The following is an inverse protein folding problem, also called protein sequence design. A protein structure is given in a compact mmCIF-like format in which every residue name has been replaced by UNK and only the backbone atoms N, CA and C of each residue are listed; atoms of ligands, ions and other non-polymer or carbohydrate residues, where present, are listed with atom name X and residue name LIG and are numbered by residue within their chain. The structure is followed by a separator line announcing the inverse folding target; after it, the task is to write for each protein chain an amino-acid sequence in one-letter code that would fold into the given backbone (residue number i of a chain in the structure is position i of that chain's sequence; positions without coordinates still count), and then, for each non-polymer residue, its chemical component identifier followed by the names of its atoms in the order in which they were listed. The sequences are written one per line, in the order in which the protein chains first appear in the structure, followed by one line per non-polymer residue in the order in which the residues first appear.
data_IF_567943765771
#
_entry.id   IF_567943765771
#
_cell.length_a   1.000
_cell.length_b   1.000
_cell.length_c   1.000
_cell.angle_alpha   90.00
_cell.angle_beta   90.00
_cell.angle_gamma   90.00
#
_symmetry.space_group_name_H-M   'P 1'
#
loop_
_entity.id
_entity.type
_entity.pdbx_description
1 polymer ?
#
# COMPACT_ATOMS: atom_id res chain seq x y z
N UNK A 1 16.58 0.18 25.93
CA UNK A 1 15.63 -0.11 25.12
C UNK A 1 14.12 0.11 25.07
N UNK A 2 13.85 1.27 24.73
CA UNK A 2 12.80 1.79 24.26
C UNK A 2 11.74 0.83 23.52
N UNK A 3 10.51 0.09 23.80
CA UNK A 3 9.61 -0.44 23.56
C UNK A 3 9.22 -0.37 21.97
N UNK A 4 9.48 -1.32 21.50
CA UNK A 4 8.98 -1.32 19.42
C UNK A 4 7.18 -1.23 19.81
N UNK A 5 6.76 0.18 20.07
CA UNK A 5 5.40 0.30 19.96
C UNK A 5 4.36 0.43 18.80
N UNK A 6 4.91 0.01 17.72
CA UNK A 6 3.91 -1.06 17.05
C UNK A 6 3.73 -2.57 16.59
N UNK A 7 5.34 -3.06 17.34
CA UNK A 7 4.98 -4.80 17.45
C UNK A 7 4.15 -5.47 18.06
N UNK A 8 2.95 -5.60 17.42
CA UNK A 8 2.13 -6.93 18.00
C UNK A 8 2.43 -8.39 17.96
N UNK A 9 2.80 -8.82 19.04
CA UNK A 9 3.40 -10.24 18.76
C UNK A 9 2.55 -11.31 18.28
N UNK A 10 1.27 -10.81 17.97
CA UNK A 10 0.30 -11.66 17.19
C UNK A 10 -0.02 -11.76 15.55
N UNK A 11 0.41 -10.59 15.20
CA UNK A 11 0.46 -10.37 13.87
C UNK A 11 1.22 -9.22 13.32
N UNK A 12 2.44 -10.27 12.57
CA UNK A 12 2.85 -9.49 11.36
C UNK A 12 2.03 -7.89 10.77
N UNK A 13 0.97 -8.84 10.37
CA UNK A 13 0.32 -7.36 9.26
C UNK A 13 -0.73 -6.32 9.51
N UNK A 14 -0.66 -6.35 11.81
CA UNK A 14 -1.05 -5.38 12.33
C UNK A 14 0.16 -4.74 12.59
N UNK A 15 1.49 -4.85 12.70
CA UNK A 15 2.88 -4.13 12.93
C UNK A 15 2.94 -3.68 11.95
N UNK A 16 2.60 -3.91 10.57
CA UNK A 16 3.52 -3.14 9.35
C UNK A 16 2.42 -2.63 9.06
N UNK A 17 1.16 -2.56 9.24
CA UNK A 17 -0.24 -1.50 8.92
C UNK A 17 0.04 -0.32 10.14
N UNK A 18 0.20 -0.65 10.93
CA UNK A 18 0.45 -0.32 12.13
C UNK A 18 1.83 1.48 11.59
N UNK A 19 3.04 0.80 11.72
CA UNK A 19 3.77 1.72 11.78
C UNK A 19 3.75 2.06 9.78
N UNK A 20 3.04 1.76 8.75
CA UNK A 20 3.06 2.11 7.38
C UNK A 20 2.02 3.76 7.74
N UNK A 21 1.10 3.38 8.26
CA UNK A 21 -0.07 4.45 8.67
C UNK A 21 0.73 5.35 9.60
N UNK A 22 1.59 5.08 10.62
CA UNK A 22 2.33 6.40 11.46
C UNK A 22 3.13 7.12 10.23
N UNK A 23 4.11 6.77 9.59
CA UNK A 23 4.99 6.90 8.26
C UNK A 23 3.71 8.02 7.57
N UNK A 24 3.31 7.42 7.16
CA UNK A 24 1.72 8.44 6.58
C UNK A 24 1.32 9.36 7.40
N UNK A 25 0.94 9.19 7.97
CA UNK A 25 0.37 10.37 8.55
C UNK A 25 0.97 11.66 9.07
N UNK A 26 2.64 11.76 8.70
CA UNK A 26 3.49 12.08 8.98
C UNK A 26 4.78 11.93 9.74
N UNK A 27 4.61 10.74 10.38
CA UNK A 27 5.21 10.34 11.95
C UNK A 27 6.68 9.96 11.23
N UNK A 28 8.08 9.67 11.58
CA UNK A 28 9.17 9.45 11.43
C UNK A 28 9.42 8.60 12.27
N UNK A 29 10.52 7.28 12.09
CA UNK A 29 11.39 6.71 13.00
C UNK A 29 12.79 7.15 12.56
N UNK A 30 14.08 6.90 14.18
CA UNK A 30 15.12 7.22 14.36
C UNK A 30 15.65 5.75 13.17
N UNK A 31 17.09 6.15 13.44
CA UNK A 31 17.76 5.14 12.97
C UNK A 31 17.25 3.49 13.26
N UNK A 32 17.85 3.88 14.60
CA UNK A 32 17.40 2.34 15.88
C UNK A 32 16.64 1.64 15.45
N UNK A 33 14.87 2.08 15.53
CA UNK A 33 13.82 2.31 15.36
C UNK A 33 13.88 1.68 14.05
N UNK A 34 14.30 1.80 12.97
CA UNK A 34 14.01 1.85 11.76
C UNK A 34 14.85 0.05 11.25
N UNK A 35 16.17 0.17 12.24
CA UNK A 35 16.80 -1.07 11.82
C UNK A 35 16.28 -2.15 12.84
N UNK A 36 15.40 -1.74 14.01
CA UNK A 36 14.77 -2.83 14.96
C UNK A 36 13.42 -3.19 14.49
N UNK A 37 12.58 -2.57 13.60
CA UNK A 37 11.46 -3.11 13.09
C UNK A 37 11.31 -4.01 12.19
N UNK A 38 12.74 -2.98 10.73
CA UNK A 38 13.02 -4.28 9.66
C UNK A 38 13.33 -5.51 10.48
N UNK A 39 14.46 -5.79 11.34
CA UNK A 39 15.13 -7.20 11.92
C UNK A 39 13.45 -7.60 12.70
N UNK A 40 13.00 -7.24 13.24
CA UNK A 40 11.89 -7.99 13.64
C UNK A 40 10.62 -8.56 12.51
N UNK A 41 10.44 -7.91 11.42
CA UNK A 41 9.78 -7.97 10.28
C UNK A 41 10.30 -9.18 9.39
N UNK A 42 11.33 -9.21 9.25
CA UNK A 42 12.04 -9.66 8.54
C UNK A 42 12.83 -11.28 9.62
N UNK A 43 12.67 -11.71 10.87
CA UNK A 43 12.52 -12.88 11.83
C UNK A 43 10.83 -13.10 11.90
N UNK A 44 10.28 -12.58 11.21
CA UNK A 44 8.57 -13.00 11.05
C UNK A 44 7.97 -13.79 9.81
N UNK A 45 8.80 -13.35 8.99
CA UNK A 45 8.75 -14.37 7.60
C UNK A 45 7.75 -15.42 7.89
N UNK A 46 7.15 -15.59 7.01
CA UNK A 46 6.34 -16.96 6.89
C UNK A 46 5.46 -17.82 5.50
N UNK A 47 7.22 -18.17 5.10
CA UNK A 47 6.89 -18.30 3.61
C UNK A 47 6.19 -19.35 3.28
N UNK A 48 4.79 -18.87 2.23
CA UNK A 48 4.21 -20.42 2.00
C UNK A 48 3.55 -19.41 0.48
N UNK A 49 3.40 -20.64 -0.83
CA UNK A 49 2.93 -20.65 -1.59
C UNK A 49 3.74 -19.70 -2.74
N UNK A 50 4.88 -19.28 -2.41
CA UNK A 50 5.83 -18.75 -3.16
C UNK A 50 5.78 -17.05 -2.31
N UNK A 51 5.31 -16.99 -1.69
CA UNK A 51 4.79 -15.75 -1.06
C UNK A 51 6.30 -15.87 0.17
N UNK A 52 6.86 -14.64 0.19
CA UNK A 52 8.01 -14.21 1.55
C UNK A 52 7.22 -13.93 2.80
N UNK A 53 6.17 -13.21 2.20
CA UNK A 53 5.53 -12.41 3.77
C UNK A 53 3.79 -13.44 3.55
N UNK A 54 3.06 -13.69 4.11
CA UNK A 54 1.48 -14.48 4.09
C UNK A 54 0.78 -14.47 5.28
N UNK A 55 -0.54 -13.94 5.09
CA UNK A 55 -1.40 -13.90 6.33
C UNK A 55 -1.61 -14.98 6.81
N UNK A 56 -1.44 -14.99 8.13
CA UNK A 56 -1.32 -16.13 9.00
C UNK A 56 -2.79 -16.81 8.87
N UNK A 57 -3.30 -18.01 9.53
CA UNK A 57 -4.88 -18.59 9.68
C UNK A 57 -5.59 -17.51 10.51
N UNK A 58 -5.23 -16.74 11.52
CA UNK A 58 -5.67 -15.65 12.18
C UNK A 58 -5.94 -14.07 11.71
N UNK A 59 -5.18 -14.21 10.75
CA UNK A 59 -5.23 -12.64 10.02
C UNK A 59 -6.27 -12.84 9.22
N UNK A 60 -6.14 -14.43 8.72
CA UNK A 60 -6.99 -14.63 7.27
C UNK A 60 -8.54 -14.93 7.92
N UNK A 61 -8.59 -15.15 8.96
CA UNK A 61 -10.14 -15.11 9.59
C UNK A 61 -10.43 -13.88 10.46
N UNK A 62 -9.68 -12.90 10.85
CA UNK A 62 -9.95 -11.55 11.51
C UNK A 62 -10.57 -10.90 9.78
N UNK A 63 -9.66 -11.32 8.73
CA UNK A 63 -9.86 -11.06 7.53
C UNK A 63 -8.91 -9.54 7.08
N UNK A 64 -8.57 -10.04 6.62
CA UNK A 64 -7.48 -8.44 5.85
C UNK A 64 -8.12 -7.09 5.37
N UNK A 65 -7.31 -6.47 5.43
CA UNK A 65 -7.75 -4.88 4.96
C UNK A 65 -6.58 -4.40 4.14
N UNK A 66 -6.77 -3.34 3.58
CA UNK A 66 -5.78 -2.54 2.76
C UNK A 66 -5.72 -1.08 3.64
N UNK A 67 -4.10 -0.53 3.78
CA UNK A 67 -4.08 0.59 4.56
C UNK A 67 -5.25 1.67 4.43
N UNK A 68 -5.99 1.66 3.54
CA UNK A 68 -7.06 2.84 3.61
C UNK A 68 -8.27 1.74 3.65
N UNK A 69 -8.32 0.63 4.66
CA UNK A 69 -9.21 -0.29 4.82
C UNK A 69 -10.16 -0.97 4.50
N UNK A 70 -10.19 -0.76 3.07
CA UNK A 70 -10.75 -1.92 1.75
C UNK A 70 -10.84 -3.15 2.70
N UNK A 71 -11.99 -3.90 2.31
CA UNK A 71 -11.57 -5.24 2.65
C UNK A 71 -11.52 -6.35 1.21
N UNK A 72 -10.20 -7.13 0.96
CA UNK A 72 -9.94 -8.38 0.35
C UNK A 72 -11.39 -8.92 -0.17
N UNK A 73 -11.84 -9.45 -1.22
CA UNK A 73 -12.40 -10.69 -1.46
C UNK A 73 -12.26 -11.91 -1.74
N UNK A 74 -10.80 -11.76 -2.33
CA UNK A 74 -10.67 -12.85 -2.66
C UNK A 74 -8.90 -13.05 -1.96
N UNK A 75 -8.55 -14.25 -1.79
CA UNK A 75 -7.80 -14.93 -1.41
C UNK A 75 -5.77 -14.13 -2.18
N UNK A 76 -6.29 -13.95 -3.23
CA UNK A 76 -5.28 -13.48 -4.26
C UNK A 76 -4.95 -12.07 -3.87
N UNK A 77 -5.98 -11.27 -3.57
CA UNK A 77 -5.85 -9.70 -3.23
C UNK A 77 -5.44 -9.69 -1.31
N UNK A 78 -6.11 -10.87 -0.67
CA UNK A 78 -5.64 -10.97 0.59
C UNK A 78 -4.07 -10.90 1.34
N UNK A 79 -3.48 -12.26 -0.04
CA UNK A 79 -2.20 -12.48 0.48
C UNK A 79 -1.07 -11.62 -0.56
N UNK A 80 -1.60 -10.83 -1.46
CA UNK A 80 -0.93 -9.83 -2.06
C UNK A 80 -0.49 -8.24 -0.97
N UNK A 81 -2.07 -8.18 -0.57
CA UNK A 81 -2.19 -6.85 0.40
C UNK A 81 -1.01 -7.19 1.62
N UNK A 82 -0.95 -8.16 1.92
CA UNK A 82 0.05 -8.50 3.10
C UNK A 82 1.57 -8.40 2.78
N UNK A 83 1.93 -9.26 1.62
CA UNK A 83 3.28 -9.21 1.35
C UNK A 83 3.75 -8.26 0.72
N UNK A 84 3.16 -6.94 0.13
CA UNK A 84 3.84 -6.05 -0.95
C UNK A 84 3.64 -4.85 0.09
N UNK A 85 2.37 -4.75 1.46
CA UNK A 85 2.42 -3.38 2.25
C UNK A 85 3.96 -4.00 3.33
N UNK A 86 4.30 -4.91 3.43
CA UNK A 86 5.46 -5.54 4.58
C UNK A 86 6.51 -5.37 3.15
N UNK A 87 6.70 -5.05 1.97
CA UNK A 87 7.63 -5.33 1.68
C UNK A 87 8.41 -3.33 1.25
N UNK A 88 7.03 -2.91 0.97
CA UNK A 88 7.00 -1.03 0.65
C UNK A 88 7.33 -1.11 2.06
N UNK A 89 7.19 -1.56 3.18
CA UNK A 89 7.54 -0.86 5.15
C UNK A 89 8.91 -1.37 4.70
N UNK A 90 9.67 -2.27 4.56
CA UNK A 90 10.72 -2.29 4.53
C UNK A 90 11.93 -1.77 3.35
N UNK A 91 11.13 -1.51 2.38
CA UNK A 91 12.29 -0.38 1.42
C UNK A 91 11.79 0.80 2.30
N UNK A 92 10.91 1.53 2.59
CA UNK A 92 11.27 2.85 3.30
C UNK A 92 11.61 2.74 4.63
N UNK A 93 12.16 1.51 5.42
CA UNK A 93 12.90 1.61 6.38
C UNK A 93 14.09 1.16 6.60
N UNK A 94 14.49 0.29 5.51
CA UNK A 94 15.98 -0.19 5.35
C UNK A 94 16.41 -0.93 4.08
N UNK A 95 16.20 0.27 2.94
CA UNK A 95 16.42 -0.08 1.64
C UNK A 95 17.56 -0.77 1.45
N UNK A 96 18.81 -0.15 1.72
CA UNK A 96 19.96 -0.53 1.54
C UNK A 96 20.87 -2.19 2.52
N UNK A 97 19.62 -2.77 2.88
CA UNK A 97 20.44 -3.78 3.61
C UNK A 97 20.04 -4.78 3.01
N UNK A 98 21.54 -5.71 3.03
CA UNK A 98 21.84 -6.68 1.79
C UNK A 98 20.66 -7.89 1.98
N UNK A 99 20.01 -7.93 3.38
CA UNK A 99 19.61 -8.92 3.86
C UNK A 99 17.60 -8.64 3.20
N UNK A 100 17.54 -7.28 2.71
CA UNK A 100 16.26 -6.22 2.67
C UNK A 100 16.21 -6.87 1.33
N UNK A 101 17.38 -6.31 0.54
CA UNK A 101 17.95 -6.33 -0.73
C UNK A 101 17.78 -8.06 -1.59
N UNK A 102 17.90 -9.20 -0.66
CA UNK A 102 17.47 -10.28 -0.85
C UNK A 102 15.81 -10.80 -1.12
N UNK A 103 15.45 -10.51 0.09
CA UNK A 103 14.08 -10.64 -0.13
C UNK A 103 13.51 -9.66 -1.44
N UNK A 104 13.71 -8.17 -1.91
CA UNK A 104 13.31 -7.82 -3.00
C UNK A 104 13.86 -8.22 -4.32
N UNK A 105 14.38 -8.93 -4.21
CA UNK A 105 14.77 -10.31 -5.83
C UNK A 105 13.77 -11.37 -5.73
N UNK A 106 14.05 -11.65 -4.50
CA UNK A 106 12.77 -12.99 -4.39
C UNK A 106 11.54 -12.82 -5.27
N UNK A 107 11.28 -11.16 -4.21
CA UNK A 107 9.48 -10.86 -4.13
C UNK A 107 9.07 -10.47 -5.70
N UNK A 108 10.47 -9.76 -6.44
CA UNK A 108 10.57 -9.20 -7.78
C UNK A 108 10.07 -10.43 -9.05
N UNK A 109 11.13 -11.26 -8.52
CA UNK A 109 11.15 -12.46 -9.51
C UNK A 109 9.80 -13.36 -9.62
N UNK A 110 9.08 -13.30 -8.18
CA UNK A 110 7.79 -13.73 -7.97
C UNK A 110 6.18 -12.96 -8.95
N UNK A 111 7.00 -11.60 -8.67
CA UNK A 111 5.80 -11.45 -9.19
C UNK A 111 5.91 -10.91 -11.05
N UNK A 112 7.19 -10.87 -11.29
CA UNK A 112 7.63 -10.72 -12.87
C UNK A 112 6.25 -11.55 -13.67
N UNK A 113 6.11 -12.54 -13.75
CA UNK A 113 5.31 -12.99 -14.56
C UNK A 113 3.83 -13.12 -13.71
N UNK A 114 2.98 -12.05 -13.14
CA UNK A 114 1.80 -11.90 -12.71
C UNK A 114 1.34 -10.51 -13.74
N UNK A 115 -0.01 -10.68 -14.11
CA UNK A 115 -0.05 -9.95 -15.22
C UNK A 115 -0.59 -8.79 -14.13
N UNK A 116 -1.26 -8.38 -12.92
CA UNK A 116 -1.10 -7.33 -12.30
C UNK A 116 0.06 -6.80 -11.99
N UNK A 117 1.66 -7.28 -12.24
CA UNK A 117 2.91 -6.79 -11.62
C UNK A 117 3.30 -5.76 -12.67
N UNK A 118 2.46 -5.39 -14.13
CA UNK A 118 2.43 -3.96 -15.15
C UNK A 118 1.34 -3.30 -14.28
N UNK A 119 0.24 -4.14 -15.10
CA UNK A 119 -0.99 -2.90 -14.48
C UNK A 119 -2.08 -4.16 -14.84
N UNK A 120 -3.16 -4.57 -14.09
CA UNK A 120 -4.47 -5.72 -14.44
C UNK A 120 -5.47 -4.76 -14.23
N UNK A 121 -6.17 -4.57 -14.95
CA UNK A 121 -7.57 -3.74 -14.62
C UNK A 121 -8.83 -4.74 -14.26
N UNK A 122 -8.34 -6.19 -14.01
CA UNK A 122 -9.51 -7.32 -13.77
C UNK A 122 -9.95 -7.92 -12.54
N UNK A 123 -11.04 -7.35 -12.09
CA UNK A 123 -11.68 -7.82 -10.89
C UNK A 123 -10.50 -7.22 -9.63
N UNK A 124 -10.08 -7.97 -8.85
CA UNK A 124 -9.54 -7.68 -7.41
C UNK A 124 -7.84 -7.35 -7.67
N UNK A 125 -7.03 -7.81 -8.97
CA UNK A 125 -5.92 -7.71 -9.85
C UNK A 125 -5.62 -6.05 -10.01
N UNK A 126 -7.07 -5.43 -10.37
CA UNK A 126 -7.12 -3.46 -9.89
C UNK A 126 -5.86 -3.54 -8.51
N UNK A 127 -6.36 -4.12 -7.42
CA UNK A 127 -6.11 -3.59 -6.59
C UNK A 127 -4.68 -4.42 -5.64
N UNK A 128 -4.34 -5.07 -6.36
CA UNK A 128 -2.95 -5.81 -6.68
C UNK A 128 -1.89 -5.39 -7.07
N UNK A 129 -2.57 -4.57 -8.13
CA UNK A 129 -1.52 -3.71 -9.46
C UNK A 129 -1.06 -2.24 -8.71
N UNK A 130 -2.05 -1.72 -7.97
CA UNK A 130 -2.04 -0.71 -6.91
C UNK A 130 -0.77 -0.50 -5.77
N UNK A 131 -0.94 -2.08 -5.03
CA UNK A 131 -0.52 -2.51 -4.24
C UNK A 131 1.15 -2.46 -4.58
N UNK A 132 1.38 -2.93 -6.05
CA UNK A 132 2.74 -3.46 -6.65
C UNK A 132 3.27 -1.90 -6.71
N UNK A 133 2.54 -1.07 -7.40
CA UNK A 133 3.03 0.56 -7.51
C UNK A 133 3.56 0.67 -6.28
N UNK A 134 2.31 0.88 -5.40
CA UNK A 134 3.07 1.70 -3.83
C UNK A 134 4.43 1.21 -3.81
N UNK A 135 4.35 -0.29 -3.56
CA UNK A 135 5.95 -0.85 -3.22
C UNK A 135 6.76 -0.42 -4.01
N UNK A 136 6.72 -0.53 -5.46
CA UNK A 136 7.96 -0.11 -6.48
C UNK A 136 8.18 1.05 -5.92
N UNK A 137 7.45 2.39 -5.72
CA UNK A 137 7.93 3.61 -5.68
C UNK A 137 8.62 4.15 -4.67
N UNK A 138 8.35 2.88 -3.84
CA UNK A 138 8.92 3.03 -2.49
C UNK A 138 10.57 2.04 -2.09
N UNK A 139 10.51 1.68 -3.15
CA UNK A 139 12.27 1.07 -4.22
C UNK A 139 13.23 1.91 -5.10
N UNK A 140 12.36 2.25 -5.72
CA UNK A 140 13.29 3.05 -6.64
C UNK A 140 12.66 4.14 -7.39
N UNK A 141 13.18 5.85 -6.97
CA UNK A 141 12.46 6.98 -7.14
C UNK A 141 13.13 7.19 -8.53
N UNK A 142 14.02 6.29 -9.26
CA UNK A 142 14.38 6.77 -10.23
C UNK A 142 14.16 6.38 -12.20
N UNK A 143 13.96 4.62 -11.44
CA UNK A 143 13.60 3.98 -12.64
C UNK A 143 12.18 4.31 -12.95
N UNK A 144 11.38 4.02 -11.94
CA UNK A 144 9.78 3.81 -12.21
C UNK A 144 8.92 4.47 -12.94
N UNK A 145 9.46 5.78 -13.20
CA UNK A 145 8.45 6.54 -14.23
C UNK A 145 7.92 6.06 -15.57
N UNK A 146 8.65 5.13 -16.00
CA UNK A 146 7.98 4.67 -17.18
C UNK A 146 6.54 3.60 -16.31
N UNK A 147 6.57 2.88 -15.40
CA UNK A 147 5.05 2.22 -14.88
C UNK A 147 5.05 2.54 -14.26
N UNK A 148 4.96 3.73 -13.97
CA UNK A 148 3.59 4.60 -13.22
C UNK A 148 2.75 5.06 -14.31
N UNK A 149 3.69 5.54 -15.64
CA UNK A 149 2.77 6.15 -16.89
C UNK A 149 1.70 5.07 -17.76
N UNK A 150 2.13 4.05 -17.44
CA UNK A 150 1.35 2.59 -17.87
C UNK A 150 -0.21 2.98 -16.86
N UNK A 151 0.00 3.28 -15.56
CA UNK A 151 -0.66 2.79 -14.65
C UNK A 151 -1.79 4.35 -14.73
N UNK A 152 -0.94 5.24 -14.90
CA UNK A 152 -2.18 6.43 -15.09
C UNK A 152 -2.46 6.56 -15.88
N UNK A 153 -1.95 5.90 -16.96
CA UNK A 153 -3.20 6.02 -18.63
C UNK A 153 -3.99 4.69 -18.74
N UNK A 154 -4.20 3.58 -17.62
CA UNK A 154 -5.27 2.96 -17.29
C UNK A 154 -6.00 3.81 -16.13
N UNK A 155 -5.75 4.17 -15.41
CA UNK A 155 -6.85 4.93 -14.75
C UNK A 155 -7.46 5.84 -15.57
N UNK A 156 -6.77 7.29 -16.28
CA UNK A 156 -7.23 8.07 -17.21
C UNK A 156 -8.46 7.54 -18.11
N UNK A 157 -8.14 5.78 -18.56
CA UNK A 157 -8.95 5.08 -19.67
C UNK A 157 -10.05 4.72 -18.71
N UNK A 158 -10.23 3.97 -17.26
CA UNK A 158 -10.95 3.74 -16.39
C UNK A 158 -11.67 4.74 -15.47
N UNK A 159 -11.89 5.88 -15.95
CA UNK A 159 -12.48 7.29 -15.84
C UNK A 159 -14.20 6.99 -15.65
N UNK A 160 -14.82 6.76 -14.92
CA UNK A 160 -16.28 6.81 -14.77
C UNK A 160 -17.23 8.24 -15.21
N UNK A 161 -16.59 9.36 -15.24
CA UNK A 161 -17.06 10.76 -15.62
C UNK A 161 -17.36 11.51 -14.13
N UNK A 162 -17.34 10.41 -13.25
CA UNK A 162 -17.45 11.44 -11.68
C UNK A 162 -16.87 11.44 -10.45
N UNK A 163 -15.46 10.99 -11.08
CA UNK A 163 -14.42 11.99 -10.23
C UNK A 163 -13.77 10.44 -9.80
N UNK A 164 -14.41 8.95 -10.20
CA UNK A 164 -14.32 7.82 -9.09
C UNK A 164 -13.79 7.05 -10.85
N UNK A 165 -13.21 5.82 -10.96
CA UNK A 165 -13.06 4.61 -11.74
C UNK A 165 -13.60 3.82 -11.87
N UNK A 166 -13.90 2.66 -12.71
CA UNK A 166 -14.82 1.89 -13.00
C UNK A 166 -14.46 0.65 -11.95
N UNK A 167 -12.93 0.65 -11.80
CA UNK A 167 -12.35 -1.07 -11.48
C UNK A 167 -11.33 -0.71 -10.75
N UNK A 168 -10.79 0.37 -10.72
CA UNK A 168 -9.99 0.44 -9.45
C UNK A 168 -10.45 0.95 -8.08
N UNK A 169 -9.99 0.23 -7.29
CA UNK A 169 -10.55 0.89 -5.40
C UNK A 169 -10.40 2.36 -5.36
N UNK A 170 -11.67 3.27 -4.63
CA UNK A 170 -11.65 4.81 -4.42
C UNK A 170 -10.35 5.01 -3.77
N UNK A 171 -10.23 4.87 -2.21
CA UNK A 171 -9.40 5.15 -1.52
C UNK A 171 -7.69 4.59 -1.73
N UNK A 172 -8.04 3.53 -2.29
CA UNK A 172 -6.71 2.95 -2.17
C UNK A 172 -5.74 3.47 -3.04
N UNK A 173 -6.20 3.87 -3.98
CA UNK A 173 -5.88 4.23 -5.96
C UNK A 173 -5.31 5.55 -5.39
N UNK A 174 -6.38 6.60 -4.33
CA UNK A 174 -6.29 8.00 -4.03
C UNK A 174 -4.77 7.66 -3.05
N UNK A 175 -4.82 6.94 -2.25
CA UNK A 175 -3.62 6.61 -1.21
C UNK A 175 -2.42 6.75 -2.06
N UNK A 176 -2.47 5.49 -3.41
CA UNK A 176 -1.59 5.69 -4.38
C UNK A 176 -0.97 6.71 -4.74
N UNK A 177 -1.69 7.52 -5.56
CA UNK A 177 -1.71 8.93 -6.20
C UNK A 177 -1.53 10.55 -5.32
N UNK A 178 -1.56 10.48 -3.96
CA UNK A 178 -1.42 11.33 -2.99
C UNK A 178 0.19 11.00 -2.48
N UNK A 179 1.05 10.07 -2.76
CA UNK A 179 2.04 9.82 -2.34
C UNK A 179 3.30 9.71 -3.54
N UNK A 180 2.80 9.19 -4.75
CA UNK A 180 3.41 10.08 -5.97
C UNK A 180 3.70 11.65 -6.40
N UNK A 181 4.63 11.88 -6.85
CA UNK A 181 5.47 13.28 -7.12
C UNK A 181 3.80 13.88 -7.72
N UNK A 182 3.90 15.44 -7.57
CA UNK A 182 2.52 15.81 -8.06
C UNK A 182 2.76 16.20 -9.44
N UNK A 183 3.55 16.44 -10.11
CA UNK A 183 3.63 16.55 -11.35
C UNK A 183 2.90 15.18 -12.18
N UNK A 184 3.53 13.92 -11.45
CA UNK A 184 2.41 12.68 -12.45
C UNK A 184 1.44 12.46 -11.63
N UNK A 185 0.96 13.12 -10.47
CA UNK A 185 -0.47 13.04 -9.63
C UNK A 185 -1.45 13.74 -10.15
N UNK A 186 -1.03 15.05 -10.80
CA UNK A 186 -2.19 16.27 -10.81
C UNK A 186 -4.08 15.84 -11.37
N UNK A 187 -2.84 15.24 -12.77
CA UNK A 187 -4.27 15.07 -13.83
C UNK A 187 -5.37 14.18 -13.14
N UNK A 188 -5.49 13.44 -12.21
CA UNK A 188 -5.61 12.05 -11.94
C UNK A 188 -6.10 12.26 -10.43
N UNK A 189 -5.60 13.30 -9.84
CA UNK A 189 -6.07 14.10 -8.48
C UNK A 189 -7.40 14.98 -8.93
N UNK A 190 -6.97 16.11 -9.69
CA UNK A 190 -7.64 16.91 -10.08
C UNK A 190 -9.24 16.40 -10.56
N UNK A 191 -9.38 14.97 -11.64
CA UNK A 191 -10.29 14.48 -11.69
C UNK A 191 -10.84 13.93 -10.72
N UNK A 192 -10.67 13.31 -9.58
CA UNK A 192 -10.75 12.52 -8.18
C UNK A 192 -11.29 13.93 -7.08
N UNK A 193 -10.76 14.93 -7.71
CA UNK A 193 -11.45 15.99 -6.30
C UNK A 193 -12.64 16.39 -6.26
N UNK A 194 -13.62 16.51 -7.00
CA UNK A 194 -15.40 16.36 -6.81
C UNK A 194 -15.20 15.32 -5.92
N UNK A 195 -15.02 14.16 -6.39
CA UNK A 195 -15.54 13.03 -5.53
C UNK A 195 -14.86 13.03 -4.20
N UNK A 196 -14.10 13.34 -3.68
CA UNK A 196 -13.19 13.46 -2.60
C UNK A 196 -13.78 14.75 -1.85
N UNK A 197 -14.25 15.67 -2.28
CA UNK A 197 -15.07 16.55 -1.60
C UNK A 197 -16.56 16.43 -1.05
N UNK A 198 -17.07 15.44 -1.91
CA UNK A 198 -18.52 15.15 -1.90
C UNK A 198 -18.50 13.76 -0.56
N UNK A 199 -17.21 12.82 -0.06
CA UNK A 199 -16.95 12.32 0.91
C UNK A 199 -16.46 12.75 1.90
N UNK A 200 -15.48 13.99 1.78
CA UNK A 200 -14.82 14.44 3.35
C UNK A 200 -15.85 14.71 4.04
N UNK A 201 -17.14 15.25 4.09
CA UNK A 201 -17.99 15.70 4.90
C UNK A 201 -18.99 14.57 5.40
N UNK A 202 -18.87 13.33 4.73
CA UNK A 202 -19.75 12.10 5.87
C UNK A 202 -19.24 11.58 7.27
N UNK A 203 -19.99 11.81 8.07
CA UNK A 203 -20.17 11.11 9.11
C UNK A 203 -19.43 9.45 9.08
N UNK A 204 -18.45 9.56 9.53
CA UNK A 204 -17.63 8.52 10.08
C UNK A 204 -18.10 7.59 10.96
N UNK A 205 -18.03 6.01 11.66
CA UNK A 205 -17.64 5.80 12.49
C UNK A 205 -16.48 6.09 13.07
N UNK A 206 -16.43 6.37 14.08
CA UNK A 206 -15.41 6.57 15.67
C UNK A 206 -14.71 5.06 15.50
N UNK A 207 -13.80 5.37 15.93
CA UNK A 207 -12.20 4.10 16.33
C UNK A 207 -12.16 3.02 15.54
N UNK A 208 -12.29 3.11 13.84
CA UNK A 208 -11.69 2.22 13.11
C UNK A 208 -10.31 2.93 12.33
N UNK A 209 -9.33 2.64 12.75
CA UNK A 209 -7.94 2.65 12.52
C UNK A 209 -7.58 4.01 10.96
N UNK A 210 -8.57 2.74 9.81
CA UNK A 210 -8.58 3.37 8.84
C UNK A 210 -9.16 4.54 8.18
N UNK A 211 -10.20 5.44 9.26
CA UNK A 211 -10.89 6.11 9.07
C UNK A 211 -9.90 7.74 9.05
N UNK A 212 -9.01 7.51 10.12
CA UNK A 212 -7.82 8.93 9.95
C UNK A 212 -6.90 8.84 8.62
N UNK A 213 -6.71 7.66 7.89
CA UNK A 213 -6.14 6.83 6.94
C UNK A 213 -7.45 7.66 5.72
N UNK A 214 -8.36 7.28 5.72
CA UNK A 214 -9.12 7.80 4.76
C UNK A 214 -9.02 9.49 4.83
N UNK A 215 -9.10 10.30 5.96
CA UNK A 215 -9.10 11.50 6.17
C UNK A 215 -8.47 12.26 5.36
N UNK A 216 -6.71 11.74 5.73
CA UNK A 216 -5.94 11.86 4.99
C UNK A 216 -5.69 12.29 3.95
N UNK A 217 -5.84 11.03 3.07
CA UNK A 217 -6.05 10.56 1.76
C UNK A 217 -6.96 11.85 1.37
N UNK A 218 -7.98 12.10 1.69
CA UNK A 218 -8.96 13.19 1.08
C UNK A 218 -8.42 14.17 1.34
N UNK A 219 -7.73 14.69 2.36
CA UNK A 219 -7.19 16.56 2.61
C UNK A 219 -6.36 16.50 1.56
N UNK A 220 -5.22 15.52 1.28
CA UNK A 220 -3.90 15.65 0.14
C UNK A 220 -4.49 15.60 -1.23
N UNK A 221 -5.49 14.75 -1.40
CA UNK A 221 -6.25 14.56 -3.13
C UNK A 221 -6.61 15.82 -2.75
N UNK A 222 -7.67 17.12 -2.68
CA UNK A 222 -8.12 18.04 -2.48
C UNK A 222 -7.50 18.88 -2.94
N UNK A 223 -6.03 18.95 -2.33
CA UNK A 223 -4.94 20.29 -2.11
C UNK A 223 -4.18 19.76 -3.42
N UNK A 224 -4.18 18.77 -4.22
CA UNK A 224 -3.30 18.64 -5.23
C UNK A 224 -2.17 18.73 -4.94
#
# INVERSE_FOLDING_TARGET
MQSMQFADESSLYATVTGAARFLFEGGSFSAEERAGLANWILAHQNRQRGFIFHPTFDEMATGIRLLSGERPRTRLLAANAVELETLRLLALLQPEADRVQRIFQEADARLAPLCFASVCTTGECAHASIAVLRYRMARDTVSAASSFSQALDALKADRRGDGRWRRFPFFFTLLWLVELPADLARDELSYAAPACARVIGRSRPAGEPASAVRETILCRAIRG
#
